data_IF_195936268429
#
_entry.id   IF_195936268429
#
_cell.length_a   1.000
_cell.length_b   1.000
_cell.length_c   1.000
_cell.angle_alpha   90.00
_cell.angle_beta   90.00
_cell.angle_gamma   90.00
#
_symmetry.space_group_name_H-M   'P 1'
#
loop_
_entity.id
_entity.type
_entity.pdbx_description
1 polymer ?
#
# COMPACT_ATOMS: atom_id res chain seq x y z
N UNK A 1 27.01 -0.56 -55.92
CA UNK A 1 25.61 -0.44 -56.52
C UNK A 1 25.05 0.81 -55.25
N UNK A 2 25.63 1.75 -55.31
CA UNK A 2 24.54 2.53 -54.50
C UNK A 2 22.85 2.77 -55.08
N UNK A 3 22.22 2.02 -54.12
CA UNK A 3 20.93 3.21 -54.17
C UNK A 3 20.45 4.20 -52.56
N UNK A 4 20.71 5.70 -53.50
CA UNK A 4 20.28 6.84 -52.55
C UNK A 4 19.01 6.77 -52.83
N UNK A 5 18.38 7.72 -51.28
CA UNK A 5 17.52 8.64 -51.72
C UNK A 5 16.24 8.21 -51.28
N UNK A 6 15.52 8.27 -50.49
CA UNK A 6 14.40 9.73 -50.04
C UNK A 6 14.18 9.68 -48.83
N UNK A 7 14.67 11.48 -48.69
CA UNK A 7 13.96 11.91 -47.65
C UNK A 7 12.61 12.67 -47.93
N UNK A 8 11.93 12.93 -47.04
CA UNK A 8 10.41 13.65 -47.67
C UNK A 8 10.07 13.98 -46.40
N UNK A 9 10.72 16.10 -45.86
CA UNK A 9 10.40 16.44 -44.97
C UNK A 9 9.13 17.22 -44.85
N UNK A 10 7.72 16.45 -44.60
CA UNK A 10 6.49 16.84 -44.07
C UNK A 10 6.73 17.88 -43.18
N UNK A 11 6.65 19.19 -43.06
CA UNK A 11 6.56 20.33 -42.64
C UNK A 11 5.15 21.03 -42.25
N UNK A 12 4.47 20.36 -41.28
CA UNK A 12 3.32 20.59 -40.98
C UNK A 12 3.72 21.98 -40.44
N UNK A 13 3.67 23.21 -40.58
CA UNK A 13 2.92 24.57 -39.79
C UNK A 13 1.64 24.28 -39.71
N UNK A 14 2.14 24.31 -37.84
CA UNK A 14 0.79 24.58 -36.93
C UNK A 14 0.59 26.32 -36.47
N UNK A 15 0.04 27.01 -36.70
CA UNK A 15 0.04 28.52 -36.40
C UNK A 15 -0.26 28.27 -35.16
N UNK A 16 0.87 28.96 -33.96
CA UNK A 16 1.16 29.81 -32.91
C UNK A 16 0.02 30.62 -32.81
N UNK A 17 -0.57 30.15 -32.25
CA UNK A 17 -2.51 31.51 -31.75
C UNK A 17 -1.87 32.21 -30.70
N UNK A 18 -0.90 33.30 -30.33
CA UNK A 18 -0.51 34.12 -28.84
C UNK A 18 -1.70 34.39 -28.63
N UNK A 19 -2.27 33.67 -27.90
CA UNK A 19 -3.33 34.70 -26.84
C UNK A 19 -2.35 35.37 -25.92
N UNK A 20 -2.18 36.39 -25.91
CA UNK A 20 -1.79 37.46 -25.41
C UNK A 20 -2.89 38.48 -24.27
N UNK A 21 -3.02 37.48 -23.01
CA UNK A 21 -3.51 38.62 -22.12
C UNK A 21 -3.00 39.57 -21.58
N UNK A 22 -3.31 40.72 -22.32
CA UNK A 22 -2.75 42.26 -21.53
C UNK A 22 -3.99 42.83 -20.79
N UNK A 23 -3.41 43.46 -19.53
CA UNK A 23 -4.16 44.17 -18.89
C UNK A 23 -5.65 44.21 -18.13
N UNK A 24 -5.89 43.72 -16.95
CA UNK A 24 -6.26 44.41 -15.68
C UNK A 24 -6.12 45.16 -14.45
N UNK A 25 -5.08 45.71 -14.30
CA UNK A 25 -5.12 46.20 -12.96
C UNK A 25 -6.43 47.09 -12.36
N UNK A 26 -7.29 46.18 -11.30
CA UNK A 26 -8.48 46.52 -10.73
C UNK A 26 -7.54 46.99 -9.63
N UNK A 27 -7.82 48.33 -9.42
CA UNK A 27 -7.72 48.80 -7.91
C UNK A 27 -9.38 48.53 -7.44
N UNK A 28 -9.39 48.51 -6.15
CA UNK A 28 -10.04 48.70 -4.84
C UNK A 28 -11.69 49.13 -5.42
N UNK A 29 -12.48 47.90 -4.89
CA UNK A 29 -13.97 48.45 -4.26
C UNK A 29 -13.99 47.41 -3.03
N UNK A 30 -14.56 48.42 -2.10
CA UNK A 30 -14.79 47.41 -0.52
C UNK A 30 -16.06 47.03 -1.25
N UNK A 31 -16.33 46.05 -0.69
CA UNK A 31 -17.86 45.50 -0.75
C UNK A 31 -17.74 45.07 0.66
N UNK A 32 -18.49 45.66 1.54
CA UNK A 32 -19.49 45.47 2.75
C UNK A 32 -20.96 45.25 2.18
N UNK A 33 -21.59 43.76 2.49
CA UNK A 33 -22.75 43.38 2.55
C UNK A 33 -22.64 41.80 2.78
N UNK A 34 -22.95 41.23 4.01
CA UNK A 34 -23.81 41.43 4.67
C UNK A 34 -25.05 40.37 3.27
N UNK A 35 -25.11 38.93 3.76
CA UNK A 35 -26.06 38.09 3.75
C UNK A 35 -26.28 36.85 4.93
N UNK A 36 -26.85 37.35 6.10
CA UNK A 36 -26.55 36.24 6.80
C UNK A 36 -28.13 35.69 6.13
N UNK A 37 -28.05 33.89 5.98
CA UNK A 37 -28.90 33.19 6.53
C UNK A 37 -28.29 32.01 7.29
N UNK A 38 -28.57 32.19 8.81
CA UNK A 38 -28.98 31.06 9.70
C UNK A 38 -29.27 29.85 9.48
N UNK A 39 -29.11 28.82 9.18
CA UNK A 39 -29.81 27.80 9.38
C UNK A 39 -29.07 26.76 10.83
N UNK A 40 -29.67 27.35 11.65
CA UNK A 40 -29.41 26.25 13.01
C UNK A 40 -30.10 25.59 13.05
N UNK A 41 -29.95 23.63 12.80
CA UNK A 41 -30.61 22.65 13.01
C UNK A 41 -30.21 22.44 14.68
N UNK A 42 -31.14 22.73 15.24
CA UNK A 42 -30.64 22.05 16.96
C UNK A 42 -31.18 20.14 16.75
N UNK A 43 -30.38 19.17 17.08
CA UNK A 43 -30.51 17.74 17.10
C UNK A 43 -30.42 17.50 18.20
N UNK A 44 -31.36 17.53 19.17
CA UNK A 44 -30.95 17.31 20.59
C UNK A 44 -31.45 15.29 20.26
N UNK A 45 -30.46 14.83 20.73
CA UNK A 45 -30.56 13.42 20.77
C UNK A 45 -30.45 12.35 22.01
N UNK A 46 -30.66 13.10 22.93
CA UNK A 46 -30.92 12.33 24.40
C UNK A 46 -31.31 10.46 23.51
N UNK A 47 -30.06 10.25 24.01
CA UNK A 47 -30.10 8.37 24.06
C UNK A 47 -29.46 8.19 25.28
N UNK A 48 -30.62 7.73 26.53
CA UNK A 48 -30.59 6.96 27.55
C UNK A 48 -30.56 5.38 27.36
N UNK A 49 -29.76 4.52 27.52
CA UNK A 49 -29.95 3.25 27.32
C UNK A 49 -28.60 2.76 27.39
N UNK A 50 -28.11 1.59 27.91
CA UNK A 50 -28.33 1.11 29.47
C UNK A 50 -27.21 0.59 29.69
N UNK A 51 -27.42 0.20 31.06
CA UNK A 51 -26.22 -0.29 32.15
C UNK A 51 -25.98 -2.04 31.82
N UNK A 52 -25.63 -2.35 31.14
CA UNK A 52 -25.23 -4.06 31.07
C UNK A 52 -24.24 -4.43 32.12
N UNK A 53 -24.22 -4.12 33.53
CA UNK A 53 -23.60 -5.32 34.36
C UNK A 53 -24.37 -6.90 34.23
N UNK A 54 -23.33 -7.62 33.40
CA UNK A 54 -23.10 -8.76 33.29
C UNK A 54 -22.22 -9.54 34.41
N UNK A 55 -22.84 -9.45 35.54
CA UNK A 55 -22.16 -10.59 36.26
C UNK A 55 -22.42 -12.30 35.38
N UNK A 56 -21.16 -12.92 35.58
CA UNK A 56 -21.28 -14.64 35.51
C UNK A 56 -20.25 -14.79 35.00
N UNK A 57 -19.41 -15.80 34.99
CA UNK A 57 -19.28 -17.12 36.65
C UNK A 57 -17.83 -17.20 36.56
N UNK A 58 -17.12 -17.72 37.85
CA UNK A 58 -16.03 -18.61 38.26
C UNK A 58 -16.53 -19.91 38.14
N UNK A 59 -15.54 -20.28 37.04
CA UNK A 59 -16.28 -21.78 36.65
C UNK A 59 -14.98 -22.89 37.37
N UNK A 60 -15.29 -22.82 38.32
CA UNK A 60 -14.20 -23.33 39.20
C UNK A 60 -15.31 -25.14 38.36
N UNK A 61 -13.75 -25.89 38.33
CA UNK A 61 -13.66 -27.03 37.23
C UNK A 61 -12.45 -27.76 38.23
N UNK A 62 -12.80 -28.16 38.77
CA UNK A 62 -12.48 -29.47 39.99
C UNK A 62 -12.93 -30.73 39.00
N UNK A 63 -11.89 -31.44 38.41
CA UNK A 63 -12.18 -32.24 37.73
C UNK A 63 -10.92 -33.73 37.14
N UNK A 64 -10.93 -34.26 38.51
CA UNK A 64 -10.42 -35.76 39.05
C UNK A 64 -8.99 -35.79 38.29
N UNK A 65 -8.15 -36.69 39.79
CA UNK A 65 -7.03 -37.80 39.48
C UNK A 65 -7.32 -38.58 38.51
N UNK A 66 -6.77 -38.95 37.24
CA UNK A 66 -6.74 -40.39 36.93
C UNK A 66 -5.09 -40.71 37.37
N UNK A 67 -5.18 -41.72 38.06
CA UNK A 67 -3.96 -42.51 38.36
C UNK A 67 -3.71 -43.13 36.92
N UNK A 68 -3.05 -43.24 35.88
CA UNK A 68 -3.10 -44.36 34.47
C UNK A 68 -1.52 -44.58 34.76
N UNK A 69 -1.30 -45.59 35.71
CA UNK A 69 -0.38 -46.93 35.30
C UNK A 69 -0.58 -46.93 34.25
N UNK A 70 0.23 -46.76 33.26
CA UNK A 70 0.51 -47.32 31.89
C UNK A 70 2.14 -47.77 31.72
N UNK A 71 2.59 -48.86 31.78
CA UNK A 71 3.65 -49.59 31.92
C UNK A 71 4.01 -49.72 30.31
N UNK A 72 4.18 -48.36 29.49
CA UNK A 72 4.56 -48.54 28.08
C UNK A 72 6.01 -48.95 27.66
N UNK A 73 6.80 -49.78 27.81
CA UNK A 73 7.96 -50.28 27.15
C UNK A 73 7.70 -49.72 25.63
N UNK A 74 8.22 -48.66 24.95
CA UNK A 74 7.86 -48.73 23.96
C UNK A 74 9.36 -47.72 23.20
N UNK A 75 10.19 -48.41 22.65
CA UNK A 75 11.33 -48.00 22.24
C UNK A 75 11.01 -47.62 20.74
N UNK A 76 10.83 -46.04 20.97
CA UNK A 76 10.26 -45.90 19.25
C UNK A 76 11.12 -44.19 19.13
N UNK A 77 12.68 -44.09 18.89
CA UNK A 77 12.82 -42.86 18.18
C UNK A 77 12.52 -41.53 19.01
N UNK A 78 13.78 -40.92 19.39
CA UNK A 78 14.47 -39.58 19.98
C UNK A 78 14.21 -39.09 18.38
N UNK A 79 13.00 -39.25 18.08
CA UNK A 79 12.60 -38.03 17.46
C UNK A 79 12.70 -36.85 17.81
N UNK A 80 14.01 -36.08 18.05
CA UNK A 80 14.45 -34.80 17.83
C UNK A 80 13.91 -33.87 16.71
N UNK A 81 12.70 -33.72 16.06
CA UNK A 81 11.74 -33.30 15.22
C UNK A 81 11.93 -31.98 15.78
N UNK A 82 12.91 -31.10 15.89
CA UNK A 82 13.37 -29.63 15.99
C UNK A 82 12.91 -29.61 14.69
N UNK A 83 11.83 -29.55 14.21
CA UNK A 83 11.17 -29.05 13.27
C UNK A 83 11.23 -27.03 12.97
N UNK A 84 11.95 -26.71 13.91
CA UNK A 84 12.71 -25.22 14.59
C UNK A 84 13.96 -25.42 13.13
N UNK A 85 13.47 -26.03 11.95
CA UNK A 85 14.12 -25.49 10.92
C UNK A 85 14.48 -24.00 11.38
N UNK A 86 15.14 -23.22 11.62
CA UNK A 86 15.70 -21.84 11.42
C UNK A 86 16.23 -21.39 9.84
N UNK A 87 15.16 -21.89 9.16
CA UNK A 87 15.17 -21.96 7.72
C UNK A 87 14.61 -20.34 7.73
N UNK A 88 16.22 -19.89 7.38
CA UNK A 88 16.53 -18.65 6.35
C UNK A 88 15.89 -18.63 5.29
N UNK A 89 15.03 -19.96 5.12
CA UNK A 89 13.74 -19.94 3.91
C UNK A 89 13.63 -18.86 3.54
N UNK A 90 14.16 -18.36 2.65
CA UNK A 90 13.84 -16.86 2.23
C UNK A 90 12.25 -16.38 2.24
N UNK A 91 11.72 -15.66 3.05
CA UNK A 91 9.96 -15.34 3.48
C UNK A 91 9.97 -14.54 2.20
N UNK A 92 8.69 -15.42 1.61
CA UNK A 92 8.30 -14.50 0.51
C UNK A 92 7.34 -13.89 0.89
N UNK A 93 6.78 -12.59 0.11
CA UNK A 93 5.39 -11.86 -0.31
C UNK A 93 4.63 -12.56 -1.17
N UNK A 94 3.25 -11.87 -0.81
CA UNK A 94 2.30 -11.92 -1.24
C UNK A 94 1.97 -10.95 -2.39
N UNK A 95 1.75 -10.76 -4.03
CA UNK A 95 2.23 -9.98 -4.65
C UNK A 95 0.95 -10.67 -5.86
N UNK A 96 0.70 -9.69 -6.21
CA UNK A 96 -0.77 -9.53 -7.54
C UNK A 96 -0.01 -10.14 -8.54
N UNK A 97 -0.36 -11.56 -9.62
CA UNK A 97 0.12 -12.40 -10.05
C UNK A 97 -0.60 -11.44 -11.58
N UNK A 98 -0.06 -12.11 -12.77
CA UNK A 98 -0.15 -11.72 -14.18
C UNK A 98 0.12 -12.97 -15.11
N UNK A 99 -0.48 -12.62 -16.23
CA UNK A 99 0.03 -13.18 -17.80
C UNK A 99 0.38 -12.39 -18.74
N UNK A 100 -0.32 -11.00 -18.68
CA UNK A 100 0.53 -9.77 -19.02
C UNK A 100 0.34 -8.65 -18.78
N UNK A 101 0.54 -7.81 -18.80
CA UNK A 101 0.66 -5.90 -18.40
C UNK A 101 -0.66 -5.72 -17.89
N UNK A 102 -1.45 -5.94 -18.84
CA UNK A 102 -2.68 -5.57 -18.53
C UNK A 102 -3.47 -6.70 -17.60
N UNK A 103 -2.79 -7.27 -16.86
CA UNK A 103 -3.58 -8.02 -15.78
C UNK A 103 -3.18 -7.14 -14.35
N UNK A 104 -2.21 -6.30 -14.45
CA UNK A 104 -1.35 -5.29 -13.62
C UNK A 104 -2.75 -3.88 -13.09
N UNK A 105 -3.64 -4.16 -14.17
CA UNK A 105 -4.48 -2.45 -13.73
C UNK A 105 -5.29 -2.41 -13.31
N UNK A 106 -5.46 -1.84 -11.94
CA UNK A 106 -6.79 -1.73 -11.63
C UNK A 106 -7.83 -1.71 -12.39
N UNK A 107 -8.66 -2.58 -11.88
CA UNK A 107 -10.56 -2.24 -13.27
C UNK A 107 -10.76 -1.07 -12.70
N UNK A 108 -10.75 -0.07 -13.98
CA UNK A 108 -11.15 1.19 -14.53
C UNK A 108 -10.17 2.02 -14.65
N UNK A 109 -9.02 1.38 -14.34
CA UNK A 109 -7.42 2.58 -14.98
C UNK A 109 -7.87 2.78 -16.53
N UNK A 110 -8.03 4.36 -17.18
CA UNK A 110 -8.22 4.51 -18.24
C UNK A 110 -6.91 3.95 -19.20
N UNK A 111 -6.12 3.99 -18.86
CA UNK A 111 -4.49 4.51 -19.00
C UNK A 111 -3.21 3.35 -18.46
N UNK A 112 -3.99 2.21 -17.94
CA UNK A 112 -3.18 1.48 -17.94
C UNK A 112 -3.27 0.09 -18.49
N UNK A 113 -1.89 -0.90 -18.97
CA UNK A 113 -0.77 -0.29 -18.40
C UNK A 113 -0.25 0.83 -19.50
N UNK A 114 0.63 1.77 -19.41
CA UNK A 114 1.28 2.51 -19.88
C UNK A 114 3.27 2.82 -19.67
N UNK A 115 3.40 3.51 -20.35
CA UNK A 115 4.67 3.95 -19.93
C UNK A 115 5.07 5.42 -19.21
N UNK A 116 4.10 6.13 -18.27
CA UNK A 116 3.97 6.85 -17.45
C UNK A 116 3.41 6.24 -15.88
N UNK A 117 4.23 6.63 -15.14
CA UNK A 117 3.48 6.72 -13.58
C UNK A 117 2.03 7.26 -13.49
N UNK A 118 1.35 7.20 -12.72
CA UNK A 118 1.32 5.90 -12.01
C UNK A 118 0.95 4.71 -12.51
N UNK A 119 0.76 4.53 -13.67
CA UNK A 119 0.15 3.04 -14.25
C UNK A 119 1.31 2.71 -15.44
N UNK A 120 2.73 2.37 -14.83
CA UNK A 120 3.95 1.90 -15.57
C UNK A 120 3.40 0.30 -15.34
N UNK A 121 2.98 -0.39 -15.14
CA UNK A 121 2.33 -1.76 -14.62
C UNK A 121 3.06 -2.47 -15.17
N UNK A 122 3.90 -3.09 -15.22
CA UNK A 122 4.54 -4.55 -16.43
C UNK A 122 4.74 -5.70 -15.46
N UNK A 123 3.98 -7.33 -16.25
CA UNK A 123 3.81 -8.43 -15.92
C UNK A 123 5.52 -8.72 -16.10
N UNK A 124 6.33 -9.35 -15.13
CA UNK A 124 7.47 -9.88 -15.21
C UNK A 124 7.09 -11.56 -15.61
N UNK A 125 8.82 -11.59 -16.17
CA UNK A 125 8.86 -13.30 -16.46
C UNK A 125 8.47 -14.36 -15.74
N UNK A 126 7.92 -13.98 -14.10
CA UNK A 126 7.94 -14.79 -13.56
C UNK A 126 6.52 -14.42 -12.80
N UNK A 127 5.51 -13.41 -13.51
CA UNK A 127 4.41 -13.45 -13.47
C UNK A 127 3.61 -12.95 -12.79
N UNK A 128 4.41 -11.94 -12.43
CA UNK A 128 4.17 -11.22 -10.85
C UNK A 128 4.20 -9.33 -11.75
N UNK A 129 2.85 -9.29 -10.81
CA UNK A 129 3.14 -7.28 -11.67
C UNK A 129 3.95 -6.93 -10.31
N UNK A 130 5.07 -5.93 -11.32
CA UNK A 130 5.88 -5.39 -11.21
C UNK A 130 5.80 -3.63 -11.68
N UNK A 131 5.83 -2.55 -10.52
CA UNK A 131 5.50 -0.90 -10.79
C UNK A 131 6.93 -0.83 -11.23
N UNK A 132 6.75 0.03 -12.63
CA UNK A 132 7.93 0.47 -13.35
C UNK A 132 8.36 1.48 -12.63
N UNK A 133 7.65 2.40 -11.45
CA UNK A 133 8.19 3.52 -10.70
C UNK A 133 7.79 4.73 -11.58
N UNK A 134 8.56 5.73 -10.72
CA UNK A 134 8.83 6.96 -11.76
C UNK A 134 10.54 7.00 -12.21
N UNK A 135 10.67 7.93 -13.42
CA UNK A 135 12.16 7.71 -14.01
C UNK A 135 12.68 9.22 -13.64
N UNK A 136 11.65 10.43 -13.05
CA UNK A 136 12.34 11.69 -12.79
C UNK A 136 11.50 12.08 -12.33
N UNK A 137 11.50 13.40 -11.44
CA UNK A 137 10.62 14.18 -10.61
C UNK A 137 8.87 14.57 -11.85
N UNK A 138 9.49 15.16 -13.12
CA UNK A 138 8.20 15.77 -14.17
C UNK A 138 7.37 14.10 -13.91
N UNK A 139 7.72 13.07 -13.76
CA UNK A 139 6.50 12.02 -13.81
C UNK A 139 5.79 11.95 -12.93
N UNK A 140 5.76 12.55 -11.70
CA UNK A 140 5.47 12.97 -10.44
C UNK A 140 4.15 13.67 -10.73
N UNK A 141 3.98 14.33 -11.72
CA UNK A 141 3.57 16.19 -12.13
C UNK A 141 2.01 15.80 -12.15
N UNK A 142 1.10 14.73 -11.84
CA UNK A 142 -0.14 14.14 -12.37
C UNK A 142 -1.09 14.00 -10.88
N UNK A 143 -0.58 14.11 -9.89
CA UNK A 143 -0.93 13.78 -8.24
C UNK A 143 -1.38 15.14 -7.59
N UNK A 144 -0.37 15.56 -7.25
CA UNK A 144 0.08 17.12 -6.45
C UNK A 144 1.40 17.32 -7.00
N UNK A 145 1.43 18.99 -6.66
CA UNK A 145 2.22 20.06 -7.16
C UNK A 145 3.91 19.74 -6.82
N UNK A 146 4.10 18.59 -5.52
CA UNK A 146 4.85 18.47 -4.94
C UNK A 146 5.51 17.77 -4.95
N UNK A 147 5.17 16.83 -5.26
CA UNK A 147 5.57 14.99 -5.71
C UNK A 147 7.06 14.98 -6.36
N UNK A 148 7.71 14.28 -5.65
CA UNK A 148 9.48 14.36 -6.07
C UNK A 148 9.55 12.78 -6.30
N UNK A 149 10.77 12.40 -7.16
CA UNK A 149 10.90 10.90 -7.82
C UNK A 149 12.40 10.43 -6.81
N UNK A 150 11.93 9.01 -5.85
CA UNK A 150 12.84 8.97 -4.98
C UNK A 150 12.58 7.71 -4.50
N UNK A 151 14.02 6.75 -4.30
CA UNK A 151 13.96 5.46 -3.90
C UNK A 151 13.27 4.54 -2.59
N UNK A 152 12.40 4.04 -2.58
CA UNK A 152 12.19 2.85 -1.00
C UNK A 152 12.17 1.63 -1.39
N UNK A 153 13.36 1.14 -0.96
CA UNK A 153 13.66 -0.60 -1.40
C UNK A 153 13.84 -0.32 -2.88
N UNK A 154 14.72 0.21 -3.03
CA UNK A 154 15.24 0.01 -4.98
C UNK A 154 14.16 0.80 -5.88
N UNK A 155 12.86 0.48 -5.04
CA UNK A 155 12.09 1.12 -6.35
C UNK A 155 11.63 2.51 -6.15
N UNK A 156 11.61 3.14 -7.40
CA UNK A 156 11.49 5.10 -7.51
C UNK A 156 10.05 4.93 -7.36
N UNK A 157 9.41 5.77 -6.32
CA UNK A 157 8.45 6.34 -5.98
C UNK A 157 8.15 7.86 -6.32
N UNK A 158 6.95 8.40 -6.41
CA UNK A 158 6.98 9.79 -6.24
C UNK A 158 5.84 9.99 -4.88
N UNK A 159 6.51 10.80 -4.16
CA UNK A 159 6.07 10.79 -2.47
C UNK A 159 6.25 12.59 -2.72
N UNK A 160 5.43 13.10 -1.77
CA UNK A 160 5.70 14.45 -1.10
C UNK A 160 6.91 14.62 0.05
N UNK A 161 7.42 14.78 -0.12
CA UNK A 161 8.40 14.83 1.22
C UNK A 161 8.29 15.83 2.26
N UNK A 162 8.38 15.29 3.49
CA UNK A 162 7.95 15.97 4.89
C UNK A 162 9.28 16.31 5.51
N UNK A 163 9.10 17.29 6.24
CA UNK A 163 10.09 17.74 7.31
C UNK A 163 9.43 17.79 8.71
N UNK A 164 8.27 17.54 9.11
CA UNK A 164 7.11 17.22 10.03
C UNK A 164 6.02 17.03 10.05
N UNK A 165 5.49 16.12 11.42
CA UNK A 165 4.22 15.48 10.56
C UNK A 165 2.83 16.38 10.07
N UNK A 166 3.02 18.04 10.25
CA UNK A 166 2.34 18.96 10.07
C UNK A 166 1.99 18.65 8.21
N UNK A 167 2.65 18.51 7.73
CA UNK A 167 3.77 18.25 5.96
C UNK A 167 2.35 16.91 5.55
N UNK A 168 1.98 16.02 6.73
CA UNK A 168 1.57 15.02 6.29
C UNK A 168 -0.18 14.78 6.57
N UNK A 169 -0.04 15.97 6.83
CA UNK A 169 -1.79 16.27 7.41
C UNK A 169 -2.80 16.46 5.86
N UNK A 170 -2.65 15.80 5.25
CA UNK A 170 -2.86 15.47 4.06
C UNK A 170 -3.69 14.06 3.50
N UNK A 171 -2.62 13.37 4.22
CA UNK A 171 -2.63 11.96 4.46
C UNK A 171 -2.99 11.13 5.84
N UNK A 172 -4.18 11.34 6.01
CA UNK A 172 -5.00 10.85 7.61
C UNK A 172 -4.05 9.15 8.01
N UNK A 173 -3.66 9.53 8.64
CA UNK A 173 -3.19 8.03 9.40
C UNK A 173 -1.66 8.01 9.69
N UNK A 174 -0.87 8.83 8.53
CA UNK A 174 0.40 8.82 8.13
C UNK A 174 0.97 9.94 9.34
N UNK A 175 2.62 10.03 9.54
CA UNK A 175 3.52 10.57 10.13
C UNK A 175 4.70 10.85 9.48
N UNK A 176 5.49 12.01 9.68
CA UNK A 176 6.63 12.41 8.93
C UNK A 176 8.05 11.37 9.64
N UNK A 177 8.00 10.18 9.04
CA UNK A 177 8.34 9.14 10.00
C UNK A 177 8.91 7.70 8.91
N UNK A 178 9.08 7.71 7.31
CA UNK A 178 9.26 7.26 6.38
C UNK A 178 10.55 7.72 5.95
N UNK A 179 11.64 7.10 5.98
CA UNK A 179 12.65 7.45 4.92
C UNK A 179 13.34 6.21 3.81
N UNK A 180 13.34 7.51 2.85
CA UNK A 180 13.92 6.49 1.77
C UNK A 180 15.31 6.41 1.42
N UNK A 181 15.44 5.50 0.58
CA UNK A 181 17.16 5.13 0.41
C UNK A 181 18.18 6.30 0.38
N UNK A 182 17.42 7.28 0.31
CA UNK A 182 18.21 8.83 -0.09
C UNK A 182 18.38 9.99 0.75
N UNK A 183 17.88 9.27 2.13
CA UNK A 183 17.45 9.85 3.33
C UNK A 183 16.55 10.73 3.17
N UNK A 184 15.64 11.14 2.41
CA UNK A 184 14.45 12.03 2.13
C UNK A 184 13.13 11.28 3.05
N UNK A 185 12.87 12.56 3.57
CA UNK A 185 11.33 11.87 4.32
C UNK A 185 10.14 11.75 4.05
N UNK A 186 9.32 11.28 4.00
CA UNK A 186 8.13 10.87 3.75
C UNK A 186 7.07 10.69 4.74
N UNK A 187 5.96 10.92 4.41
CA UNK A 187 4.72 10.56 5.14
C UNK A 187 4.07 8.67 4.88
N UNK A 188 4.23 8.14 5.87
CA UNK A 188 4.54 6.63 6.07
C UNK A 188 3.16 6.51 7.37
N UNK A 189 2.52 5.59 6.90
CA UNK A 189 1.41 5.23 7.70
C UNK A 189 2.52 4.63 8.74
N UNK A 190 1.34 4.70 10.57
CA UNK A 190 2.16 3.93 11.37
C UNK A 190 2.07 2.18 10.96
N UNK A 191 3.77 1.88 11.68
CA UNK A 191 3.68 0.39 11.48
C UNK A 191 2.38 -0.29 11.92
N UNK A 192 2.17 -1.39 10.71
CA UNK A 192 1.04 -2.35 11.63
C UNK A 192 1.76 -2.95 12.71
N UNK A 193 0.72 -3.54 13.41
CA UNK A 193 0.97 -4.20 14.59
C UNK A 193 1.61 -5.36 14.41
N UNK A 194 2.80 -6.05 15.06
CA UNK A 194 2.69 -7.22 14.56
C UNK A 194 1.74 -8.33 14.59
N UNK A 195 1.83 -9.31 13.87
CA UNK A 195 0.45 -10.48 13.55
C UNK A 195 0.52 -11.37 15.16
N UNK A 196 -0.32 -11.77 15.27
CA UNK A 196 -0.54 -12.23 16.58
C UNK A 196 -0.94 -13.73 15.93
N UNK A 197 -1.57 -14.03 14.98
CA UNK A 197 -1.61 -14.76 14.05
C UNK A 197 -2.28 -14.57 12.61
N UNK A 198 -2.42 -15.96 12.05
CA UNK A 198 -2.83 -15.69 10.27
C UNK A 198 -3.84 -15.05 9.87
N UNK A 199 -4.90 -14.58 10.90
CA UNK A 199 -5.97 -13.60 10.32
C UNK A 199 -5.39 -12.24 10.56
N UNK A 200 -4.52 -11.85 10.98
CA UNK A 200 -3.78 -10.53 11.09
C UNK A 200 -3.59 -9.92 10.03
N UNK A 201 -2.82 -11.12 9.20
CA UNK A 201 -2.38 -10.55 7.67
C UNK A 201 -2.73 -10.47 6.62
N UNK A 202 -4.84 -10.64 6.81
CA UNK A 202 -5.80 -10.25 5.99
C UNK A 202 -5.69 -11.10 4.97
N UNK A 203 -5.17 -11.80 4.59
CA UNK A 203 -4.81 -12.76 3.34
C UNK A 203 -3.64 -12.40 2.74
N UNK A 204 -2.80 -11.66 3.07
CA UNK A 204 -1.36 -11.53 2.77
C UNK A 204 -0.27 -12.52 3.21
N UNK A 205 -0.60 -13.82 3.48
CA UNK A 205 -0.14 -14.57 3.90
C UNK A 205 -0.45 -15.35 4.84
N UNK A 206 0.42 -16.13 5.74
CA UNK A 206 0.79 -16.71 7.04
C UNK A 206 1.73 -15.62 8.15
N UNK A 207 1.05 -15.47 10.07
CA UNK A 207 1.68 -14.79 10.15
C UNK A 207 2.88 -15.71 11.12
N UNK A 208 4.15 -15.07 11.06
CA UNK A 208 5.42 -15.86 11.64
C UNK A 208 5.23 -14.83 13.08
N UNK A 209 4.63 -15.97 14.27
CA UNK A 209 3.98 -14.83 15.44
C UNK A 209 5.82 -14.88 16.58
N UNK A 210 6.71 -14.92 15.66
CA UNK A 210 8.10 -14.49 16.36
C UNK A 210 8.65 -13.67 15.90
N UNK A 211 8.59 -12.87 14.22
CA UNK A 211 8.69 -12.14 14.03
C UNK A 211 8.08 -10.92 14.14
N UNK A 212 6.67 -11.09 14.13
CA UNK A 212 4.84 -10.25 13.87
C UNK A 212 4.98 -10.04 12.58
N UNK A 213 5.67 -11.20 11.58
CA UNK A 213 5.49 -10.63 10.36
C UNK A 213 4.47 -11.68 9.60
N UNK A 214 3.92 -10.87 8.73
CA UNK A 214 3.27 -11.85 7.25
C UNK A 214 4.29 -12.47 6.13
N UNK A 215 4.18 -13.55 6.07
CA UNK A 215 5.67 -14.34 4.50
C UNK A 215 3.99 -15.04 3.98
N UNK A 216 4.83 -15.51 3.01
CA UNK A 216 4.47 -16.86 2.07
C UNK A 216 5.44 -17.77 1.92
N UNK A 217 5.31 -18.91 1.66
CA UNK A 217 5.34 -20.71 1.14
C UNK A 217 5.27 -20.71 0.03
N UNK A 218 3.87 -20.45 -0.10
CA UNK A 218 3.41 -20.98 -1.35
C UNK A 218 1.99 -19.58 -2.07
N UNK A 219 1.67 -19.94 -3.17
CA UNK A 219 0.25 -19.24 -3.56
C UNK A 219 -1.01 -18.91 -2.60
N UNK A 220 -1.09 -20.19 -2.21
CA UNK A 220 -1.99 -21.02 -1.36
C UNK A 220 -2.53 -19.72 -0.19
N UNK A 221 -0.85 -19.47 0.22
CA UNK A 221 -1.26 -18.22 1.25
C UNK A 221 -1.38 -16.97 1.07
N UNK A 222 -1.99 -16.68 -0.46
CA UNK A 222 -2.00 -15.40 -0.55
C UNK A 222 -3.60 -15.49 -1.60
N UNK A 223 -4.39 -15.05 -0.12
CA UNK A 223 -5.91 -14.77 -0.03
C UNK A 223 -6.68 -13.37 -0.51
N UNK A 224 -6.02 -12.76 -0.05
CA UNK A 224 -6.32 -10.86 -0.37
C UNK A 224 -6.20 -10.44 -2.39
N UNK A 225 -7.51 -9.99 -2.02
CA UNK A 225 -7.67 -9.57 -3.71
C UNK A 225 -6.66 -8.85 -4.22
N UNK A 226 -6.39 -9.25 -5.10
CA UNK A 226 -5.53 -8.86 -5.92
C UNK A 226 -4.08 -9.14 -5.21
N UNK A 227 -3.85 -10.15 -4.56
CA UNK A 227 -2.43 -10.42 -4.21
C UNK A 227 -2.60 -12.45 -4.14
N UNK A 228 -2.23 -13.32 -4.97
CA UNK A 228 -2.69 -14.34 -5.45
C UNK A 228 -1.44 -14.95 -5.74
N UNK A 229 0.09 -14.61 -5.74
CA UNK A 229 0.78 -15.03 -6.25
C UNK A 229 2.09 -14.74 -4.97
N UNK A 230 2.65 -15.99 -4.69
CA UNK A 230 3.83 -15.84 -3.65
C UNK A 230 5.29 -15.22 -3.87
N UNK A 231 5.88 -14.57 -3.72
CA UNK A 231 6.76 -14.23 -4.49
C UNK A 231 8.40 -14.61 -3.07
N UNK A 232 8.59 -15.62 -3.24
CA UNK A 232 10.21 -15.97 -2.88
C UNK A 232 11.24 -15.31 -2.88
N UNK A 233 12.08 -15.01 -1.92
CA UNK A 233 13.11 -13.91 -2.13
C UNK A 233 14.39 -14.64 -2.29
#
# INVERSE_FOLDING_TARGET
MHKKTFILPLTLCLPFILFGCTGDDVAGEDVSGSDTTSDSGDGDGDGDGDSGDGDGDPGDGDGDSGDGDGDGDGDSGDGDGDTTGDGDGDAGYCAMGCEEDSDCCPMGSLDCPSDNYPNNWSCSAQGVCEFGGCANDDDCGGLLQSQECHPIGDLPTCFEPCANDADCALQPGTTCSGVADDDVKYCAPEPAPACEGDADCGGYGICNVESGECYCEQDGNCTAEGADTCVLN
#
